data_IF_792074944122
#
_entry.id   IF_792074944122
#
_cell.length_a   1.000
_cell.length_b   1.000
_cell.length_c   1.000
_cell.angle_alpha   90.00
_cell.angle_beta   90.00
_cell.angle_gamma   90.00
#
_symmetry.space_group_name_H-M   'P 1'
#
loop_
_entity.id
_entity.type
_entity.pdbx_description
1 polymer ?
#
# COMPACT_ATOMS: atom_id res chain seq x y z
N UNK A 1 -3.87 -12.68 -4.91
CA UNK A 1 -3.53 -11.43 -3.77
C UNK A 1 -2.10 -10.96 -4.32
N UNK A 2 -1.70 -10.43 -5.36
CA UNK A 2 -0.16 -10.02 -5.51
C UNK A 2 0.29 -9.48 -4.58
N UNK A 3 -0.45 -7.73 -4.82
CA UNK A 3 -0.76 -7.11 -3.49
C UNK A 3 0.02 -7.27 -2.18
N UNK A 4 -0.84 -8.25 -1.61
CA UNK A 4 -1.01 -8.49 -0.13
C UNK A 4 0.83 -8.97 -0.06
N UNK A 5 0.83 -9.57 -1.10
CA UNK A 5 2.47 -10.62 -1.17
C UNK A 5 3.70 -9.87 -0.87
N UNK A 6 3.19 -8.73 -1.81
CA UNK A 6 4.55 -7.52 -2.62
C UNK A 6 4.70 -6.67 -0.99
N UNK A 7 3.49 -6.45 -0.28
CA UNK A 7 3.68 -5.66 0.83
C UNK A 7 4.42 -6.59 2.10
N UNK A 8 3.66 -7.60 2.56
CA UNK A 8 4.45 -8.79 3.17
C UNK A 8 6.03 -8.75 2.97
N UNK A 9 6.27 -8.81 2.09
CA UNK A 9 8.01 -9.36 1.47
C UNK A 9 8.29 -7.79 1.99
N UNK A 10 7.82 -6.58 1.40
CA UNK A 10 8.14 -5.27 1.87
C UNK A 10 8.53 -4.55 3.52
N UNK A 11 7.17 -5.40 4.19
CA UNK A 11 7.44 -5.50 5.62
C UNK A 11 8.17 -6.20 6.46
N UNK A 12 8.81 -7.12 6.15
CA UNK A 12 10.23 -7.73 6.23
C UNK A 12 11.12 -6.82 7.23
N UNK A 13 11.42 -5.78 6.51
CA UNK A 13 12.17 -4.77 7.35
C UNK A 13 11.94 -3.67 7.52
N UNK A 14 10.17 -3.50 8.36
CA UNK A 14 9.94 -2.56 9.04
C UNK A 14 10.03 -3.08 10.76
N UNK A 15 10.46 -1.48 11.57
CA UNK A 15 11.33 -2.58 12.88
C UNK A 15 10.10 -1.02 13.54
N UNK A 16 10.06 -0.66 14.90
CA UNK A 16 9.63 -0.02 16.16
C UNK A 16 9.48 1.33 15.53
N UNK A 17 10.83 1.46 15.29
CA UNK A 17 11.51 3.07 14.82
C UNK A 17 10.69 3.69 13.32
N UNK A 18 10.44 2.93 13.04
CA UNK A 18 10.35 2.81 10.97
C UNK A 18 9.37 1.97 10.36
N UNK A 19 8.37 2.25 10.72
CA UNK A 19 7.06 1.28 10.56
C UNK A 19 6.61 1.36 9.08
N UNK A 20 6.64 2.74 8.55
CA UNK A 20 6.02 2.72 7.30
C UNK A 20 6.84 2.30 6.34
N UNK A 21 5.93 1.72 4.84
CA UNK A 21 6.59 1.00 4.04
C UNK A 21 6.24 2.60 2.79
N UNK A 22 6.73 2.69 1.50
CA UNK A 22 6.87 3.69 0.76
C UNK A 22 6.02 2.73 -0.65
N UNK A 23 4.73 4.12 -0.79
CA UNK A 23 4.49 3.39 -1.87
C UNK A 23 4.29 4.44 -3.30
N UNK A 24 5.08 4.53 -4.31
CA UNK A 24 5.12 5.00 -5.70
C UNK A 24 3.73 4.55 -6.36
N UNK A 25 3.11 5.43 -6.69
CA UNK A 25 2.38 4.97 -8.28
C UNK A 25 2.22 5.70 -9.01
N UNK A 26 3.11 4.67 -10.28
CA UNK A 26 3.31 5.90 -11.39
C UNK A 26 1.78 5.20 -12.40
N UNK A 27 1.84 5.19 -13.88
CA UNK A 27 1.02 4.84 -14.46
C UNK A 27 1.79 3.28 -14.73
N UNK A 28 0.12 2.73 -14.56
CA UNK A 28 0.21 1.22 -15.06
C UNK A 28 1.16 0.21 -14.03
N UNK A 29 1.39 1.22 -12.99
CA UNK A 29 2.70 0.47 -12.15
C UNK A 29 1.96 0.86 -10.44
N UNK A 30 2.46 -0.05 -9.67
CA UNK A 30 2.73 0.11 -8.30
C UNK A 30 4.14 -0.06 -7.71
N UNK A 31 5.05 0.77 -7.20
CA UNK A 31 6.22 0.51 -6.55
C UNK A 31 6.40 0.46 -4.92
N UNK A 32 6.76 -0.77 -4.00
CA UNK A 32 6.68 -0.80 -2.65
C UNK A 32 8.01 -0.84 -2.49
N UNK A 33 8.54 0.17 -1.47
CA UNK A 33 10.30 0.29 -1.08
C UNK A 33 9.68 0.04 0.60
N UNK A 34 11.04 0.00 1.26
CA UNK A 34 11.47 -0.06 2.43
C UNK A 34 12.70 -0.07 2.65
N UNK A 35 13.51 1.50 2.79
CA UNK A 35 14.89 1.47 3.53
C UNK A 35 14.95 1.47 5.22
N UNK A 36 15.58 0.32 5.61
CA UNK A 36 16.15 0.49 7.44
C UNK A 36 17.90 0.62 7.25
N UNK A 37 18.41 1.21 8.21
CA UNK A 37 19.71 1.32 7.89
C UNK A 37 20.50 0.32 8.24
N UNK A 38 19.94 -0.37 9.67
CA UNK A 38 20.86 -1.07 10.21
C UNK A 38 20.11 -2.51 9.41
N UNK A 39 19.26 -2.68 8.89
CA UNK A 39 18.45 -4.05 7.75
C UNK A 39 18.71 -3.87 6.70
N UNK A 40 18.93 -3.06 5.78
CA UNK A 40 18.73 -2.83 4.39
C UNK A 40 17.79 -2.31 3.82
N UNK A 41 17.43 -2.69 2.44
CA UNK A 41 16.46 -2.06 1.37
C UNK A 41 15.93 -3.24 0.60
N UNK A 42 14.18 -3.24 0.81
CA UNK A 42 13.50 -4.12 -0.04
C UNK A 42 12.69 -3.31 -0.56
N UNK A 43 12.61 -4.36 -1.88
CA UNK A 43 11.41 -3.18 -3.11
C UNK A 43 11.01 -4.28 -3.48
N UNK A 44 9.60 -3.92 -4.36
CA UNK A 44 8.85 -4.77 -5.05
C UNK A 44 7.79 -3.89 -5.92
N UNK A 45 6.89 -4.52 -6.67
CA UNK A 45 6.45 -4.30 -8.20
C UNK A 45 5.08 -4.82 -7.97
N UNK A 46 4.48 -4.06 -8.57
CA UNK A 46 3.06 -5.02 -9.46
C UNK A 46 2.76 -3.84 -9.92
N UNK A 47 1.78 -4.70 -11.29
CA UNK A 47 1.00 -3.78 -12.65
C UNK A 47 -0.40 -3.74 -11.78
N UNK A 48 -0.88 -2.68 -12.12
CA UNK A 48 -2.29 -1.78 -11.25
C UNK A 48 -2.76 -0.96 -12.79
N UNK A 49 -4.19 -0.75 -12.72
CA UNK A 49 -4.36 -0.03 -13.67
C UNK A 49 -4.85 1.37 -13.18
N UNK A 50 -3.66 2.54 -13.27
CA UNK A 50 -4.01 3.35 -13.26
C UNK A 50 -3.47 4.74 -14.11
N UNK A 51 -4.09 5.44 -14.49
CA UNK A 51 -3.83 6.85 -15.13
C UNK A 51 -3.62 8.14 -14.70
N UNK A 52 -3.64 8.25 -13.55
CA UNK A 52 -3.84 9.44 -12.51
C UNK A 52 -2.05 10.10 -12.50
N UNK A 53 -1.78 11.09 -12.15
CA UNK A 53 -0.78 11.95 -11.83
C UNK A 53 0.12 10.70 -10.39
N UNK A 54 1.74 11.05 -11.07
CA UNK A 54 2.53 9.99 -9.82
C UNK A 54 2.50 10.75 -8.66
N UNK A 55 2.00 9.46 -7.58
CA UNK A 55 2.45 9.86 -6.04
C UNK A 55 2.95 8.86 -5.28
N UNK A 56 3.65 9.70 -3.89
CA UNK A 56 4.06 9.14 -3.37
C UNK A 56 3.43 9.20 -2.13
N UNK A 57 3.08 7.76 -1.02
CA UNK A 57 2.56 8.00 0.19
C UNK A 57 3.27 6.75 0.86
N UNK A 58 3.21 7.25 1.93
CA UNK A 58 3.52 6.14 3.45
C UNK A 58 2.54 5.46 4.01
N UNK A 59 2.83 4.00 3.94
CA UNK A 59 1.42 3.64 5.01
C UNK A 59 2.03 2.49 5.78
N UNK A 60 1.50 2.21 6.97
CA UNK A 60 1.61 0.89 8.22
C UNK A 60 1.23 -0.31 7.02
N UNK A 61 2.27 -1.32 6.89
CA UNK A 61 1.74 -2.19 5.89
C UNK A 61 0.83 -3.55 6.58
N UNK A 62 0.79 -3.32 7.85
CA UNK A 62 -0.09 -3.93 8.96
C UNK A 62 -1.60 -3.82 8.35
N UNK A 63 -1.81 -2.34 8.50
CA UNK A 63 -3.13 -2.15 8.31
C UNK A 63 -3.42 -2.66 6.76
N UNK A 64 -2.63 -1.82 5.99
CA UNK A 64 -2.84 -2.53 4.21
C UNK A 64 -3.76 -3.99 4.35
N UNK A 65 -2.30 -5.16 5.30
CA UNK A 65 -2.51 -6.86 5.36
C UNK A 65 -3.38 -6.89 6.01
N UNK A 66 -4.05 -6.24 6.73
CA UNK A 66 -5.25 -6.95 7.80
C UNK A 66 -6.19 -5.97 6.71
N UNK A 67 -6.69 -5.20 6.10
CA UNK A 67 -7.60 -5.25 5.13
C UNK A 67 -7.72 -6.28 4.13
N UNK A 68 -6.75 -6.23 3.12
CA UNK A 68 -5.97 -6.97 2.50
C UNK A 68 -6.53 -8.65 2.64
N UNK A 69 -6.62 -9.15 4.09
CA UNK A 69 -6.90 -10.21 4.39
C UNK A 69 -7.93 -10.50 4.34
N UNK A 70 -9.36 -10.21 4.20
CA UNK A 70 -10.92 -9.55 4.26
C UNK A 70 -11.21 -9.95 2.98
N UNK A 71 -10.40 -9.72 1.95
CA UNK A 71 -10.49 -9.67 0.36
C UNK A 71 -10.95 -11.08 -0.13
N UNK A 72 -11.95 -11.96 -0.55
CA UNK A 72 -12.16 -13.00 -0.92
C UNK A 72 -11.95 -12.91 -2.49
N UNK A 73 -12.11 -11.77 -2.99
CA UNK A 73 -12.21 -11.16 -4.73
C UNK A 73 -10.38 -10.77 -5.19
N UNK A 74 -10.80 -11.63 -6.80
CA UNK A 74 -9.23 -10.72 -7.28
C UNK A 74 -9.06 -9.57 -7.22
N UNK A 75 -9.52 -8.75 -7.42
CA UNK A 75 -9.52 -7.11 -7.09
C UNK A 75 -9.90 -6.31 -5.91
N UNK A 76 -8.83 -5.08 -5.95
CA UNK A 76 -9.41 -3.95 -5.08
C UNK A 76 -9.12 -2.77 -5.31
N UNK A 77 -10.02 -1.80 -5.02
CA UNK A 77 -9.98 -0.70 -5.58
C UNK A 77 -9.67 0.26 -4.56
N UNK A 78 -8.01 1.23 -4.73
CA UNK A 78 -7.86 2.06 -3.73
C UNK A 78 -8.19 3.48 -4.00
N UNK A 79 -8.62 4.02 -3.42
CA UNK A 79 -8.52 5.46 -3.97
C UNK A 79 -7.75 6.44 -3.22
N UNK A 80 -7.35 7.36 -3.59
CA UNK A 80 -5.51 8.04 -3.06
C UNK A 80 -5.93 9.34 -3.91
N UNK A 81 -5.86 10.40 -2.86
CA UNK A 81 -6.22 11.83 -3.65
C UNK A 81 -4.62 12.48 -3.16
N UNK A 82 -4.03 12.58 -1.90
CA UNK A 82 -3.00 13.38 -1.45
C UNK A 82 -2.06 12.60 -0.36
N UNK A 83 -0.76 12.54 -0.42
CA UNK A 83 0.03 11.76 0.17
C UNK A 83 -0.50 11.92 2.23
N UNK A 84 -1.01 13.06 2.00
CA UNK A 84 -1.35 13.43 3.50
C UNK A 84 -2.67 13.28 3.76
N UNK A 85 -3.73 12.52 2.79
CA UNK A 85 -5.00 12.32 2.77
C UNK A 85 -5.07 10.56 3.14
N UNK A 86 -6.20 10.59 3.72
CA UNK A 86 -6.33 8.53 4.06
C UNK A 86 -6.92 8.33 2.62
N UNK A 87 -6.27 6.93 2.43
CA UNK A 87 -6.47 5.96 1.47
C UNK A 87 -8.06 5.70 1.69
N UNK A 88 -8.78 5.59 0.54
CA UNK A 88 -10.34 4.78 0.54
C UNK A 88 -10.28 3.47 0.18
N UNK A 89 -10.42 1.98 0.50
CA UNK A 89 -10.42 1.02 -0.20
C UNK A 89 -11.58 0.60 -0.03
N UNK A 90 -12.25 -0.28 -1.42
CA UNK A 90 -13.97 -0.40 -1.72
C UNK A 90 -13.75 -2.19 -2.03
N UNK A 91 -14.54 -2.61 -1.89
CA UNK A 91 -14.93 -3.91 -2.33
C UNK A 91 -15.96 -4.28 -2.25
N UNK A 92 -16.02 -5.01 -3.67
CA UNK A 92 -16.93 -5.26 -4.71
C UNK A 92 -18.31 -4.65 -5.13
N UNK A 93 -19.09 -4.68 -6.17
CA UNK A 93 -20.19 -4.07 -6.91
C UNK A 93 -21.18 -4.88 -6.44
N UNK A 94 -22.54 -3.80 -5.98
CA UNK A 94 -22.31 -2.59 -5.09
C UNK A 94 -21.04 -2.94 -3.44
N UNK A 95 -20.68 -2.04 -3.25
CA UNK A 95 -19.69 -1.80 -2.56
C UNK A 95 -20.22 -1.80 -1.38
N UNK A 96 -19.79 -3.39 -0.68
CA UNK A 96 -20.37 -3.67 0.58
C UNK A 96 -19.98 -2.74 1.84
N UNK A 97 -18.46 -2.80 1.76
CA UNK A 97 -17.23 -2.74 2.61
C UNK A 97 -16.14 -1.25 2.35
N UNK A 98 -16.51 -0.30 2.86
CA UNK A 98 -14.90 0.67 2.86
C UNK A 98 -14.44 0.89 3.90
N UNK A 99 -12.62 0.72 3.81
CA UNK A 99 -12.15 0.72 4.74
C UNK A 99 -11.32 2.05 4.34
N UNK A 100 -10.82 2.84 5.51
CA UNK A 100 -10.23 4.03 5.56
C UNK A 100 -8.64 3.44 6.19
N UNK A 101 -7.43 3.92 5.56
CA UNK A 101 -6.19 3.51 6.39
C UNK A 101 -5.68 4.98 6.33
N UNK A 102 -5.22 5.58 7.23
CA UNK A 102 -4.43 6.87 7.43
C UNK A 102 -3.01 6.81 7.22
N UNK A 103 -2.59 7.42 6.01
CA UNK A 103 -1.05 7.71 5.61
C UNK A 103 0.14 8.07 7.06
N UNK A 104 1.57 7.68 6.96
CA UNK A 104 2.40 7.70 7.74
C UNK A 104 3.05 8.91 6.57
N UNK A 105 3.85 9.35 7.64
CA UNK A 105 4.83 10.50 7.25
C UNK A 105 6.23 9.34 6.69
N UNK A 106 6.57 9.87 5.63
CA UNK A 106 8.31 8.89 5.16
C UNK A 106 9.17 9.90 6.11
N UNK A 107 9.82 8.97 6.89
CA UNK A 107 10.80 9.60 7.72
C UNK A 107 12.16 8.95 7.68
#
# INVERSE_FOLDING_TARGET
>A
NKLYQAIKRVSLLTNPNSQAIKIDILKDKMMLSKNTPEIGEAKDQIDIDYKGDTLSIGFNPIYLMEVLRVFEKDVVEIELTDPQKPAVIRMNTPYKYIYIVLPMQLI
#
